data_IF_643604684064
#
_entry.id   IF_643604684064
#
_cell.length_a   1.000
_cell.length_b   1.000
_cell.length_c   1.000
_cell.angle_alpha   90.00
_cell.angle_beta   90.00
_cell.angle_gamma   90.00
#
_symmetry.space_group_name_H-M   'P 1'
#
loop_
_entity.id
_entity.type
_entity.pdbx_description
1 polymer ?
#
# COMPACT_ATOMS: atom_id res chain seq x y z
N UNK A 1 32.66 -26.62 9.48
CA UNK A 1 31.78 -27.04 10.16
C UNK A 1 30.64 -27.55 9.42
N UNK A 2 30.17 -28.79 9.16
CA UNK A 2 29.35 -29.10 8.27
C UNK A 2 27.66 -28.92 8.82
N UNK A 3 27.17 -27.90 8.26
CA UNK A 3 25.80 -27.47 8.19
C UNK A 3 24.94 -28.54 8.53
N UNK A 4 23.92 -29.13 9.37
CA UNK A 4 22.86 -30.49 9.39
C UNK A 4 21.82 -29.66 8.46
N UNK A 5 21.26 -30.27 7.91
CA UNK A 5 19.86 -30.36 7.08
C UNK A 5 19.08 -30.12 7.99
N UNK A 6 18.61 -29.81 8.99
CA UNK A 6 17.82 -29.41 9.99
C UNK A 6 18.26 -28.33 10.23
N UNK A 7 19.38 -27.46 10.66
CA UNK A 7 19.49 -26.48 10.64
C UNK A 7 19.34 -25.21 9.41
N UNK A 8 19.42 -25.87 8.32
CA UNK A 8 19.02 -25.29 6.71
C UNK A 8 17.96 -24.88 6.63
N UNK A 9 16.89 -26.17 7.03
CA UNK A 9 15.11 -26.39 6.88
C UNK A 9 14.91 -24.84 8.28
N UNK A 10 15.46 -25.08 9.51
CA UNK A 10 15.14 -24.10 9.99
C UNK A 10 15.21 -22.73 9.82
N UNK A 11 16.44 -22.58 9.17
CA UNK A 11 16.93 -21.21 9.01
C UNK A 11 15.61 -20.72 7.84
N UNK A 12 15.34 -22.14 6.75
CA UNK A 12 14.18 -21.92 5.77
C UNK A 12 12.80 -20.96 6.25
N UNK A 13 12.81 -22.04 7.35
CA UNK A 13 11.14 -21.46 7.87
C UNK A 13 11.51 -20.09 8.92
N UNK A 14 12.44 -19.84 9.34
CA UNK A 14 12.60 -18.32 9.92
C UNK A 14 12.20 -17.31 8.55
N UNK A 15 13.15 -17.49 7.94
CA UNK A 15 12.90 -16.70 6.74
C UNK A 15 11.78 -16.53 5.97
N UNK A 16 10.79 -17.42 6.18
CA UNK A 16 9.31 -17.27 5.49
C UNK A 16 8.62 -17.46 6.60
N UNK A 17 8.82 -17.87 7.69
CA UNK A 17 7.93 -16.09 8.97
C UNK A 17 8.46 -14.79 8.69
N UNK A 18 9.24 -14.76 9.22
CA UNK A 18 9.46 -13.12 8.43
C UNK A 18 8.77 -12.38 7.19
N UNK A 19 8.62 -13.47 6.61
CA UNK A 19 8.21 -12.58 4.58
C UNK A 19 6.84 -12.66 5.12
N UNK A 20 6.30 -13.33 5.92
CA UNK A 20 4.55 -13.40 6.57
C UNK A 20 4.06 -12.41 7.31
N UNK A 21 5.24 -12.30 7.99
CA UNK A 21 4.96 -11.19 9.37
C UNK A 21 5.15 -9.30 8.59
N UNK A 22 5.99 -9.36 7.50
CA UNK A 22 6.01 -7.99 6.81
C UNK A 22 5.01 -8.22 5.99
N UNK A 23 4.71 -9.39 5.25
CA UNK A 23 2.86 -9.09 4.89
C UNK A 23 2.34 -8.59 5.36
N UNK A 24 1.41 -9.30 6.74
CA UNK A 24 0.71 -8.68 7.87
C UNK A 24 1.39 -7.78 8.13
N UNK A 25 2.27 -7.08 8.48
CA UNK A 25 2.55 -5.37 8.75
C UNK A 25 1.85 -4.79 7.70
N UNK A 26 2.20 -4.88 6.34
CA UNK A 26 1.54 -4.27 5.41
C UNK A 26 -0.08 -4.45 5.47
N UNK A 27 -0.92 -5.22 5.55
CA UNK A 27 -1.89 -5.74 5.91
C UNK A 27 -2.75 -4.87 7.25
N UNK A 28 -2.53 -5.26 8.04
CA UNK A 28 -2.51 -4.20 9.53
C UNK A 28 -2.91 -2.70 9.20
N UNK A 29 -1.66 -2.25 8.73
CA UNK A 29 -1.75 -0.69 8.29
C UNK A 29 -2.77 -0.38 7.19
N UNK A 30 -2.71 -0.47 5.93
CA UNK A 30 -3.56 -0.71 5.02
C UNK A 30 -5.35 -0.80 5.71
N UNK A 31 -5.48 -2.13 6.49
CA UNK A 31 -7.06 -2.01 6.98
C UNK A 31 -7.31 -0.88 8.01
N UNK A 32 -5.97 -0.82 8.93
CA UNK A 32 -6.47 0.39 9.85
C UNK A 32 -6.97 2.11 8.29
N UNK A 33 -5.91 2.24 8.19
CA UNK A 33 -6.24 3.56 6.99
C UNK A 33 -7.27 3.08 6.47
N UNK A 34 -7.99 2.32 5.63
CA UNK A 34 -9.13 2.23 4.90
C UNK A 34 -10.06 2.46 6.07
N UNK A 35 -10.28 1.62 7.51
CA UNK A 35 -11.15 1.84 8.41
C UNK A 35 -11.34 3.86 8.94
N UNK A 36 -10.05 4.08 9.15
CA UNK A 36 -10.53 5.31 9.60
C UNK A 36 -11.29 6.32 8.44
N UNK A 37 -10.45 6.07 7.10
CA UNK A 37 -10.70 7.19 5.98
C UNK A 37 -12.35 6.98 5.55
N UNK A 38 -13.12 5.51 5.96
CA UNK A 38 -14.31 4.90 5.52
C UNK A 38 -14.82 5.72 6.94
N UNK A 39 -14.26 6.10 7.83
CA UNK A 39 -15.19 6.63 8.83
C UNK A 39 -15.41 8.49 8.54
N UNK A 40 -14.36 8.52 8.09
CA UNK A 40 -14.34 10.39 7.54
C UNK A 40 -15.57 10.69 6.46
N UNK A 41 -15.33 9.42 5.57
CA UNK A 41 -16.30 9.45 4.48
C UNK A 41 -17.82 9.36 5.16
N UNK A 42 -17.74 8.44 6.22
CA UNK A 42 -19.28 8.04 6.80
C UNK A 42 -19.98 9.13 7.55
N UNK A 43 -18.78 10.19 8.34
CA UNK A 43 -19.30 11.23 9.25
C UNK A 43 -19.55 12.51 8.04
N UNK A 44 -18.61 12.73 6.82
CA UNK A 44 -19.47 13.69 6.07
C UNK A 44 -20.47 12.99 4.93
N UNK A 45 -20.51 12.20 4.87
CA UNK A 45 -22.14 11.44 4.20
C UNK A 45 -23.17 12.51 5.21
N UNK A 46 -23.08 12.06 6.77
CA UNK A 46 -24.40 12.12 7.21
C UNK A 46 -23.70 13.55 8.01
N UNK A 47 -23.10 14.52 7.59
CA UNK A 47 -23.00 15.65 7.46
C UNK A 47 -23.99 16.47 6.47
N UNK A 48 -23.51 15.88 5.51
CA UNK A 48 -24.19 16.64 4.42
C UNK A 48 -26.11 16.32 4.38
N UNK A 49 -26.37 15.21 4.78
CA UNK A 49 -27.55 14.81 4.72
C UNK A 49 -27.86 15.74 6.21
N UNK A 50 -27.37 16.45 7.07
CA UNK A 50 -27.84 17.05 8.24
C UNK A 50 -27.87 18.57 7.84
N UNK A 51 -26.90 18.89 6.61
CA UNK A 51 -26.70 20.28 6.59
C UNK A 51 -26.47 20.52 5.35
N UNK A 52 -27.61 21.58 4.89
CA UNK A 52 -27.30 21.80 3.06
C UNK A 52 -26.52 22.61 2.60
N UNK A 53 -25.44 23.03 3.52
CA UNK A 53 -24.66 23.75 2.92
C UNK A 53 -22.99 22.90 2.74
N UNK A 54 -23.11 21.02 3.09
CA UNK A 54 -21.81 20.56 3.15
C UNK A 54 -21.53 20.16 1.78
N UNK A 55 -19.80 20.32 1.27
CA UNK A 55 -19.90 20.79 0.07
C UNK A 55 -19.95 19.29 -0.70
N UNK A 56 -19.93 18.87 -1.61
CA UNK A 56 -19.63 17.88 -2.54
C UNK A 56 -18.58 17.40 -3.04
N UNK A 57 -17.42 18.54 -2.76
CA UNK A 57 -16.12 18.66 -2.85
C UNK A 57 -15.33 17.99 -1.85
N UNK A 58 -15.75 18.22 -0.58
CA UNK A 58 -15.04 17.29 0.64
C UNK A 58 -15.26 15.52 0.38
N UNK A 59 -16.60 15.04 -0.15
CA UNK A 59 -16.85 13.63 0.03
C UNK A 59 -16.10 13.13 -1.48
N UNK A 60 -15.93 14.16 -2.45
CA UNK A 60 -15.12 14.07 -3.95
C UNK A 60 -13.67 13.84 -3.36
N UNK A 61 -13.04 14.29 -2.44
CA UNK A 61 -11.99 14.34 -2.58
C UNK A 61 -11.91 13.05 -1.11
N UNK A 62 -12.33 12.85 -0.54
CA UNK A 62 -12.03 11.99 0.43
C UNK A 62 -12.24 10.52 -0.27
N UNK A 63 -13.12 9.95 -1.49
CA UNK A 63 -13.25 8.71 -1.83
C UNK A 63 -11.71 9.05 -2.76
N UNK A 64 -11.49 9.73 -3.65
CA UNK A 64 -10.32 10.12 -4.56
C UNK A 64 -9.31 9.56 -3.53
N UNK A 65 -9.11 9.92 -2.20
CA UNK A 65 -8.25 9.41 -0.91
C UNK A 65 -8.74 7.95 -1.00
N UNK A 66 -9.63 7.32 -0.86
CA UNK A 66 -9.59 6.10 -0.80
C UNK A 66 -9.42 5.33 -2.10
N UNK A 67 -9.54 5.56 -3.41
CA UNK A 67 -9.15 5.21 -4.33
C UNK A 67 -7.54 4.95 -4.31
N UNK A 68 -6.82 5.84 -4.29
CA UNK A 68 -5.56 6.32 -3.87
C UNK A 68 -4.81 5.57 -2.67
N UNK A 69 -5.50 5.01 -1.97
CA UNK A 69 -4.85 4.37 -0.86
C UNK A 69 -4.67 2.87 -1.57
N UNK A 70 -6.61 2.55 -1.98
CA UNK A 70 -6.47 0.69 -2.51
C UNK A 70 -5.29 0.72 -3.51
N UNK A 71 -4.89 1.54 -4.32
CA UNK A 71 -4.46 1.27 -5.51
C UNK A 71 -2.48 1.34 -5.01
N UNK A 72 -2.50 2.60 -4.32
CA UNK A 72 -1.13 2.18 -3.47
C UNK A 72 -0.52 1.24 -2.73
N UNK A 73 -1.36 0.37 -1.79
CA UNK A 73 -1.37 -0.60 -1.04
C UNK A 73 -1.45 -1.95 -2.37
N UNK A 74 -2.27 -2.02 -3.41
CA UNK A 74 -2.14 -3.02 -4.61
C UNK A 74 -1.05 -3.32 -4.64
N UNK A 75 -0.27 -1.68 -4.87
CA UNK A 75 1.09 -1.84 -5.68
C UNK A 75 2.03 -2.69 -4.61
N UNK A 76 2.04 -1.88 -3.04
CA UNK A 76 2.73 -2.60 -2.56
C UNK A 76 2.93 -4.01 -1.82
N UNK A 77 2.01 -4.84 -2.14
CA UNK A 77 1.80 -5.87 -1.60
C UNK A 77 1.57 -6.83 -3.08
N UNK A 78 1.85 -6.42 -4.16
CA UNK A 78 2.34 -7.03 -5.27
C UNK A 78 3.58 -7.00 -5.63
N UNK A 79 4.20 -6.41 -4.99
CA UNK A 79 5.92 -5.90 -5.20
C UNK A 79 6.87 -6.82 -4.05
N UNK A 80 5.86 -6.83 -2.70
CA UNK A 80 6.23 -7.43 -2.16
C UNK A 80 5.94 -9.48 -2.22
N UNK A 81 4.99 -9.54 -2.94
CA UNK A 81 4.96 -10.92 -3.62
C UNK A 81 5.93 -11.40 -4.30
N UNK A 82 6.15 -10.37 -5.52
CA UNK A 82 7.08 -10.84 -6.17
C UNK A 82 8.42 -10.80 -5.99
N UNK A 83 9.10 -10.26 -5.18
CA UNK A 83 9.80 -10.30 -4.36
C UNK A 83 10.37 -11.51 -3.21
N UNK A 84 9.11 -11.61 -2.88
CA UNK A 84 9.49 -12.78 -1.54
C UNK A 84 9.19 -13.90 -2.29
N UNK A 85 8.80 -14.15 -3.02
CA UNK A 85 8.50 -15.45 -4.15
C UNK A 85 9.86 -15.48 -4.91
N UNK A 86 10.43 -14.34 -5.42
CA UNK A 86 11.71 -14.84 -5.93
C UNK A 86 12.94 -15.11 -4.71
N UNK A 87 12.95 -14.56 -3.61
CA UNK A 87 13.98 -14.43 -2.46
C UNK A 87 13.79 -15.82 -1.87
N UNK A 88 12.16 -16.24 -1.92
CA UNK A 88 11.91 -18.17 -1.93
C UNK A 88 12.53 -18.85 -2.53
N UNK A 89 12.53 -18.79 -3.79
CA UNK A 89 12.57 -20.04 -4.48
C UNK A 89 14.22 -19.26 -4.54
N UNK A 90 15.26 -18.54 -4.71
CA UNK A 90 16.42 -18.58 -4.59
C UNK A 90 17.25 -19.44 -3.36
N UNK A 91 16.80 -19.07 -2.21
CA UNK A 91 17.02 -19.94 -1.15
C UNK A 91 16.76 -21.42 -0.94
N UNK A 92 15.51 -21.75 -2.00
CA UNK A 92 15.16 -23.26 -2.04
C UNK A 92 16.24 -23.70 -3.07
N UNK A 93 16.44 -23.07 -4.54
CA UNK A 93 17.02 -23.45 -5.26
C UNK A 93 18.74 -23.64 -4.83
N UNK A 94 19.36 -22.59 -3.56
CA UNK A 94 20.43 -22.94 -3.29
C UNK A 94 20.90 -24.41 -2.08
N UNK A 95 19.74 -24.56 -1.78
CA UNK A 95 19.77 -25.96 -1.11
C UNK A 95 19.64 -26.88 -1.76
N UNK A 96 18.97 -27.40 -2.92
CA UNK A 96 18.74 -28.27 -4.18
C UNK A 96 19.94 -28.18 -4.94
N UNK A 97 21.14 -27.50 -5.24
CA UNK A 97 22.03 -27.28 -5.24
C UNK A 97 23.41 -27.44 -4.02
N UNK A 98 23.18 -28.03 -3.12
CA UNK A 98 24.06 -29.10 -2.42
C UNK A 98 24.78 -27.59 -1.67
N UNK A 99 24.19 -26.23 -2.23
CA UNK A 99 24.77 -24.94 -1.17
C UNK A 99 23.82 -24.88 0.43
N UNK A 100 24.81 -23.70 0.72
CA UNK A 100 24.23 -23.34 2.19
C UNK A 100 23.41 -22.09 2.29
N UNK A 101 22.20 -22.24 2.54
CA UNK A 101 21.48 -20.28 2.61
C UNK A 101 21.96 -19.50 4.32
N UNK A 102 22.50 -20.63 5.63
CA UNK A 102 23.40 -19.72 6.24
C UNK A 102 23.81 -18.95 6.03
N UNK A 103 24.93 -19.04 4.84
CA UNK A 103 25.53 -17.61 4.81
C UNK A 103 25.30 -16.59 3.71
N UNK A 104 23.73 -16.83 3.20
CA UNK A 104 23.41 -15.83 2.66
C UNK A 104 22.91 -14.75 3.81
N UNK A 105 23.11 -13.67 3.75
CA UNK A 105 22.68 -12.09 3.85
C UNK A 105 20.72 -12.20 4.39
N UNK A 106 20.06 -12.25 4.80
CA UNK A 106 18.73 -11.95 5.35
C UNK A 106 18.52 -10.31 4.37
N UNK A 107 18.07 -10.21 3.22
CA UNK A 107 17.94 -9.14 2.48
C UNK A 107 16.93 -8.31 3.31
N UNK A 108 16.84 -8.06 4.77
CA UNK A 108 16.30 -7.07 5.45
C UNK A 108 16.68 -5.40 5.16
N UNK A 109 16.99 -5.12 3.92
CA UNK A 109 17.35 -3.86 3.70
C UNK A 109 16.52 -2.87 2.87
N UNK A 110 15.58 -2.60 4.13
CA UNK A 110 14.85 -1.36 3.62
C UNK A 110 14.14 -1.35 2.24
N UNK A 111 13.33 -1.37 2.09
CA UNK A 111 12.23 -1.22 1.21
C UNK A 111 11.56 0.00 1.73
N UNK A 112 12.19 0.93 1.92
CA UNK A 112 11.77 2.51 1.97
C UNK A 112 10.64 2.69 1.00
N UNK A 113 9.49 2.38 1.01
CA UNK A 113 8.32 2.83 0.62
C UNK A 113 8.32 4.33 0.75
N UNK A 114 9.32 5.31 0.01
CA UNK A 114 9.33 6.56 0.52
C UNK A 114 8.09 7.08 0.03
N UNK A 115 7.21 7.63 1.30
CA UNK A 115 5.91 8.24 1.00
C UNK A 115 6.19 9.47 0.12
N UNK A 116 5.79 9.50 -1.04
CA UNK A 116 5.90 10.41 -2.11
C UNK A 116 5.77 11.76 -1.32
N UNK A 117 6.77 12.72 -1.35
CA UNK A 117 6.40 14.22 -0.89
C UNK A 117 5.56 14.89 -1.71
N UNK A 118 4.28 15.02 -0.96
CA UNK A 118 3.36 15.88 -1.54
C UNK A 118 3.69 17.51 -2.21
N UNK A 119 4.33 17.94 -3.16
CA UNK A 119 4.86 18.77 -3.45
C UNK A 119 4.00 19.97 -3.61
N UNK A 120 4.69 20.68 -2.24
CA UNK A 120 3.94 21.99 -1.72
C UNK A 120 5.18 23.32 -3.29
N UNK A 121 3.64 23.31 -3.98
CA UNK A 121 3.74 24.82 -5.06
C UNK A 121 3.01 26.13 -4.37
N UNK A 122 3.66 26.73 -2.95
CA UNK A 122 3.37 27.64 -3.34
C UNK A 122 3.93 29.21 -4.01
N UNK A 123 3.27 29.51 -4.87
CA UNK A 123 3.57 30.74 -5.18
C UNK A 123 2.36 31.45 -6.22
N UNK A 124 2.07 32.37 -5.75
CA UNK A 124 0.91 33.32 -6.22
C UNK A 124 0.79 33.57 -7.46
N UNK A 125 0.32 34.32 -8.38
CA UNK A 125 -0.58 35.61 -8.25
C UNK A 125 -1.07 35.44 -9.81
N UNK A 126 -2.70 36.03 -9.44
CA UNK A 126 -3.28 36.77 -10.65
C UNK A 126 -4.33 36.09 -11.87
N UNK A 127 -5.28 36.19 -11.48
CA UNK A 127 -6.73 36.82 -12.75
C UNK A 127 -7.56 35.73 -13.09
N UNK A 128 -8.53 35.53 -12.76
CA UNK A 128 -9.90 34.91 -13.53
C UNK A 128 -10.25 35.75 -14.84
N UNK A 129 -10.46 34.88 -15.94
CA UNK A 129 -11.76 35.65 -16.51
C UNK A 129 -12.75 34.31 -16.54
N UNK A 130 -14.02 34.32 -16.24
CA UNK A 130 -14.84 33.76 -16.43
C UNK A 130 -15.81 33.43 -17.83
N UNK A 131 -15.47 32.28 -18.35
CA UNK A 131 -16.97 32.24 -19.01
C UNK A 131 -17.33 30.34 -19.30
N UNK A 132 -17.99 29.69 -17.90
CA UNK A 132 -18.73 29.22 -19.11
C UNK A 132 -19.37 28.20 -20.30
N UNK A 133 -19.41 26.23 -19.10
CA UNK A 133 -19.76 25.79 -20.50
C UNK A 133 -20.25 24.66 -19.69
N UNK A 134 -21.23 24.89 -19.11
CA UNK A 134 -21.98 23.89 -18.57
C UNK A 134 -21.95 22.62 -19.82
N UNK A 135 -21.86 21.31 -18.88
CA UNK A 135 -22.78 20.06 -18.60
C UNK A 135 -22.73 18.82 -19.28
N UNK A 136 -22.84 17.73 -18.42
CA UNK A 136 -23.21 16.26 -18.87
C UNK A 136 -21.77 15.13 -18.50
N UNK A 137 -22.10 14.34 -17.61
CA UNK A 137 -23.46 13.69 -17.48
C UNK A 137 -22.76 12.69 -16.51
N UNK A 138 -23.57 12.48 -14.81
CA UNK A 138 -23.53 11.75 -13.70
C UNK A 138 -24.61 10.27 -14.22
N UNK A 139 -23.87 9.48 -14.70
CA UNK A 139 -24.83 7.79 -14.63
C UNK A 139 -23.84 7.20 -13.84
N UNK A 140 -24.90 6.35 -12.56
CA UNK A 140 -24.90 5.45 -11.88
C UNK A 140 -25.93 4.15 -12.29
N UNK A 141 -25.33 3.07 -12.55
CA UNK A 141 -25.94 1.95 -12.52
C UNK A 141 -25.80 1.22 -10.99
N UNK A 142 -27.25 1.12 -10.93
CA UNK A 142 -27.42 0.27 -9.58
C UNK A 142 -27.26 -1.18 -9.98
#
# INVERSE_FOLDING_TARGET
MQNSPSSELAELMRRQIAMVNEMNQIIRVRNWEVTQLRNKCESAVNDASANVDVHPHELSKLNEKLRNLHASYACQVEGLCERQRKEFRDLVDVLYEGGSILDIPTSVDKGAFSRSPQTKSDRRQEEETFSDALNESYTIYI
#
